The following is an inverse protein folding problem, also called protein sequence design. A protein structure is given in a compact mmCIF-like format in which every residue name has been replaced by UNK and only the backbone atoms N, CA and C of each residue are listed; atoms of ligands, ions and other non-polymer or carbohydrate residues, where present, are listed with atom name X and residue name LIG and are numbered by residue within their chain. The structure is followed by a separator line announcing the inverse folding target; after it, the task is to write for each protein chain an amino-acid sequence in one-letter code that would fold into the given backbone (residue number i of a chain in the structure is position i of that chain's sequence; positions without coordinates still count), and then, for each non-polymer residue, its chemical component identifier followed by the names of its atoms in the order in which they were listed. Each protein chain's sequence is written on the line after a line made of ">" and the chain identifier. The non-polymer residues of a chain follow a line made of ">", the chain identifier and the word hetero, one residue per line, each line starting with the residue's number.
data_IF_736542743551
#
_entry.id   IF_736542743551
#
_cell.length_a   1.000
_cell.length_b   1.000
_cell.length_c   1.000
_cell.angle_alpha   90.00
_cell.angle_beta   90.00
_cell.angle_gamma   90.00
#
_symmetry.space_group_name_H-M   'P 1'
#
loop_
_entity.id
_entity.type
_entity.pdbx_description
1 polymer ?
#
# COMPACT_ATOMS: atom_id res chain seq x y z
N UNK A 1 -31.87 23.93 47.35
CA UNK A 1 -31.44 24.38 45.86
C UNK A 1 -30.57 23.29 45.04
N UNK A 2 -31.41 23.22 43.86
CA UNK A 2 -31.19 21.77 43.08
C UNK A 2 -30.13 22.05 42.05
N UNK A 3 -28.74 21.60 41.87
CA UNK A 3 -28.17 21.68 41.16
C UNK A 3 -28.22 21.73 39.50
N UNK A 4 -28.90 22.77 38.84
CA UNK A 4 -29.58 22.97 37.33
C UNK A 4 -27.95 22.79 36.54
N UNK A 5 -27.31 23.80 37.06
CA UNK A 5 -26.02 24.04 36.19
C UNK A 5 -25.32 23.15 36.46
N UNK A 6 -25.69 21.30 36.89
CA UNK A 6 -24.55 20.40 36.61
C UNK A 6 -25.15 19.40 35.13
N UNK A 7 -26.93 19.74 35.30
CA UNK A 7 -27.34 19.14 34.11
C UNK A 7 -26.90 19.49 32.70
N UNK A 8 -27.01 21.13 32.66
CA UNK A 8 -26.71 21.98 31.22
C UNK A 8 -25.52 21.54 31.41
N UNK A 9 -23.97 21.38 31.59
CA UNK A 9 -23.12 20.99 31.63
C UNK A 9 -22.51 19.68 30.73
N UNK A 10 -23.31 18.66 31.70
CA UNK A 10 -23.68 17.60 30.95
C UNK A 10 -24.12 17.06 29.74
N UNK A 11 -25.09 18.04 29.52
CA UNK A 11 -25.59 17.67 27.78
C UNK A 11 -24.75 18.71 27.23
N UNK A 12 -24.18 19.77 27.44
CA UNK A 12 -23.17 20.56 26.49
C UNK A 12 -22.45 19.79 25.95
N UNK A 13 -21.48 19.11 26.95
CA UNK A 13 -20.34 18.18 26.64
C UNK A 13 -20.72 16.70 25.74
N UNK A 14 -22.04 16.23 26.67
CA UNK A 14 -22.27 15.06 25.61
C UNK A 14 -22.53 15.92 24.14
N UNK A 15 -23.24 16.67 23.75
CA UNK A 15 -23.59 17.18 22.24
C UNK A 15 -21.86 17.22 21.89
N UNK A 16 -21.20 18.13 22.79
CA UNK A 16 -19.61 18.63 21.75
C UNK A 16 -18.87 16.92 21.32
N UNK A 17 -19.42 16.00 22.38
CA UNK A 17 -18.75 14.87 22.36
C UNK A 17 -18.81 13.98 20.70
N UNK A 18 -21.09 14.26 20.82
CA UNK A 18 -21.44 13.68 19.53
C UNK A 18 -21.19 13.93 18.52
N UNK A 19 -20.64 15.35 18.45
CA UNK A 19 -20.20 16.17 17.20
C UNK A 19 -18.86 15.93 16.97
N UNK A 20 -17.57 15.64 17.90
CA UNK A 20 -16.63 15.69 17.64
C UNK A 20 -16.20 13.87 17.77
N UNK A 21 -16.64 13.22 18.01
CA UNK A 21 -16.30 11.66 17.70
C UNK A 21 -16.76 11.18 16.37
N UNK A 22 -17.58 11.79 15.38
CA UNK A 22 -17.55 11.43 14.31
C UNK A 22 -16.53 11.86 13.66
N UNK A 23 -15.66 13.38 14.07
CA UNK A 23 -15.10 14.03 13.26
C UNK A 23 -13.45 13.38 13.72
N UNK A 24 -13.33 12.69 14.70
CA UNK A 24 -12.29 12.31 15.72
C UNK A 24 -12.37 11.26 14.94
N UNK A 25 -13.08 10.44 14.85
CA UNK A 25 -13.50 8.69 13.39
C UNK A 25 -12.91 9.13 12.27
N UNK A 26 -13.64 9.65 11.25
CA UNK A 26 -13.36 10.37 10.06
C UNK A 26 -11.65 10.51 9.83
N UNK A 27 -11.11 11.47 10.55
CA UNK A 27 -9.48 11.49 10.44
C UNK A 27 -8.79 10.27 11.10
N UNK A 28 -8.71 9.80 11.87
CA UNK A 28 -8.20 8.47 12.30
C UNK A 28 -8.20 7.86 10.83
N UNK A 29 -9.23 6.96 10.46
CA UNK A 29 -9.79 6.15 9.39
C UNK A 29 -8.36 6.69 8.15
N UNK A 30 -8.82 7.99 8.02
CA UNK A 30 -7.73 8.81 6.70
C UNK A 30 -6.97 8.71 7.01
N UNK A 31 -5.95 8.99 7.94
CA UNK A 31 -4.56 8.91 8.66
C UNK A 31 -4.25 7.91 8.62
N UNK A 32 -5.32 6.37 9.25
CA UNK A 32 -4.24 4.74 9.00
C UNK A 32 -4.12 4.81 7.69
N UNK A 33 -5.57 5.02 6.79
CA UNK A 33 -5.07 4.52 5.44
C UNK A 33 -4.33 5.06 4.35
N UNK A 34 -3.75 6.31 4.83
CA UNK A 34 -2.37 7.57 4.11
C UNK A 34 -1.27 6.91 4.18
N UNK A 35 -1.41 6.32 5.70
CA UNK A 35 -0.18 5.91 6.67
C UNK A 35 -0.13 3.95 5.87
N UNK A 36 -0.92 3.75 5.58
CA UNK A 36 -0.75 2.41 5.07
C UNK A 36 -0.17 2.57 3.94
N UNK A 37 -0.97 3.32 2.75
CA UNK A 37 -0.20 3.60 1.64
C UNK A 37 1.24 3.90 0.87
N UNK A 38 1.47 4.89 2.10
CA UNK A 38 2.68 5.44 2.19
C UNK A 38 4.09 3.89 2.21
N UNK A 39 3.80 2.72 2.94
CA UNK A 39 4.40 1.94 3.72
C UNK A 39 4.14 1.01 2.82
N UNK A 40 3.40 0.53 1.91
CA UNK A 40 2.99 0.06 0.82
C UNK A 40 3.29 0.24 -0.81
N UNK A 41 3.73 1.79 -1.08
CA UNK A 41 4.44 2.22 -1.68
C UNK A 41 5.72 2.44 -2.06
N UNK A 42 6.27 2.17 -0.57
CA UNK A 42 7.69 1.60 -0.07
C UNK A 42 8.34 0.08 -0.62
N UNK A 43 7.31 -0.80 0.15
CA UNK A 43 7.91 -2.22 -0.23
C UNK A 43 7.48 -2.31 -1.33
N UNK A 44 6.16 -1.73 -2.54
CA UNK A 44 6.35 -1.82 -3.78
C UNK A 44 7.66 -1.49 -4.71
N UNK A 45 8.77 -0.30 -4.15
CA UNK A 45 9.77 0.15 -4.39
C UNK A 45 10.82 -0.80 -4.58
N UNK A 46 10.86 -1.53 -3.37
CA UNK A 46 11.84 -2.47 -3.21
C UNK A 46 11.71 -3.26 -4.20
N UNK A 47 10.45 -4.09 -3.99
CA UNK A 47 10.07 -4.97 -4.99
C UNK A 47 10.62 -4.77 -6.87
N UNK A 48 10.14 -3.33 -7.12
CA UNK A 48 10.53 -2.98 -7.93
C UNK A 48 12.00 -2.65 -8.36
N UNK A 49 13.07 -2.51 -7.25
CA UNK A 49 14.11 -2.68 -7.19
C UNK A 49 15.19 -4.16 -7.47
N UNK A 50 14.30 -5.45 -7.20
CA UNK A 50 14.55 -6.44 -7.10
C UNK A 50 14.25 -7.33 -8.66
N UNK A 51 13.15 -6.23 -9.12
CA UNK A 51 13.39 -6.39 -10.59
C UNK A 51 14.00 -5.51 -11.37
N UNK A 52 14.67 -4.66 -10.85
CA UNK A 52 16.00 -4.29 -11.66
C UNK A 52 16.91 -4.55 -11.56
N UNK A 53 17.45 -5.53 -10.44
CA UNK A 53 18.85 -5.96 -10.17
C UNK A 53 19.02 -7.76 -10.81
N UNK A 54 17.76 -8.58 -10.66
CA UNK A 54 18.27 -9.65 -11.46
C UNK A 54 18.02 -10.11 -12.63
N UNK A 55 18.42 -10.99 -13.01
CA UNK A 55 18.63 -11.23 -14.66
C UNK A 55 17.34 -11.97 -15.35
N UNK A 56 17.00 -12.66 -14.70
CA UNK A 56 15.71 -13.67 -14.66
C UNK A 56 14.56 -13.53 -14.25
N UNK A 57 13.45 -13.15 -15.09
CA UNK A 57 12.54 -12.80 -14.31
C UNK A 57 11.78 -13.49 -13.41
N UNK A 58 11.59 -14.71 -13.44
CA UNK A 58 11.12 -15.82 -12.40
C UNK A 58 11.93 -15.98 -11.57
N UNK A 59 13.22 -15.47 -11.18
CA UNK A 59 14.55 -15.55 -10.50
C UNK A 59 13.73 -14.21 -9.36
N UNK A 60 13.46 -12.88 -10.26
CA UNK A 60 13.01 -12.13 -9.53
C UNK A 60 11.73 -11.55 -8.94
N UNK A 61 10.94 -13.12 -9.25
CA UNK A 61 9.07 -12.45 -8.75
C UNK A 61 9.65 -13.64 -7.89
N UNK A 62 10.34 -14.41 -7.26
CA UNK A 62 10.68 -15.64 -6.49
C UNK A 62 11.06 -14.99 -5.52
N UNK A 63 12.02 -13.82 -5.71
CA UNK A 63 12.64 -13.45 -4.63
C UNK A 63 12.34 -12.08 -4.20
N UNK A 64 10.86 -11.67 -4.69
CA UNK A 64 10.06 -10.62 -4.49
C UNK A 64 9.31 -11.08 -3.95
N UNK A 65 8.38 -11.91 -4.11
CA UNK A 65 7.57 -13.19 -3.31
C UNK A 65 8.01 -13.38 -1.83
N UNK A 66 9.31 -13.70 -2.23
CA UNK A 66 10.05 -14.18 -0.20
C UNK A 66 10.01 -12.31 0.01
N UNK A 67 10.74 -11.68 -0.35
CA UNK A 67 10.30 -10.21 0.01
C UNK A 67 9.53 -9.44 0.97
N UNK A 68 8.00 -9.72 0.51
CA UNK A 68 6.95 -9.95 0.65
C UNK A 68 6.21 -10.49 2.11
N UNK A 69 6.85 -11.71 2.19
CA UNK A 69 6.81 -13.23 2.95
C UNK A 69 7.62 -12.50 4.16
N UNK A 70 8.61 -12.05 4.05
CA UNK A 70 9.71 -11.70 4.99
C UNK A 70 9.01 -10.27 5.90
N UNK A 71 8.14 -9.40 4.81
CA UNK A 71 7.61 -8.22 5.51
C UNK A 71 6.58 -8.60 6.03
N UNK A 72 6.06 -9.56 6.04
CA UNK A 72 4.35 -10.28 6.86
C UNK A 72 3.77 -9.32 5.88
N UNK A 73 4.01 -9.37 4.63
CA UNK A 73 2.98 -8.61 4.11
C UNK A 73 1.80 -9.46 3.07
N UNK A 74 0.96 -9.44 2.63
CA UNK A 74 -0.14 -10.16 1.76
C UNK A 74 0.05 -9.67 0.57
N UNK A 75 -0.10 -9.97 0.02
CA UNK A 75 -0.36 -10.13 -1.75
C UNK A 75 0.00 -10.97 -2.93
N UNK A 76 -0.59 -10.60 -4.13
CA UNK A 76 0.49 -11.58 -5.59
C UNK A 76 0.91 -10.71 -5.92
N UNK A 77 2.45 -10.97 -6.29
CA UNK A 77 3.24 -10.26 -7.89
C UNK A 77 2.49 -11.00 -9.09
N UNK A 78 2.51 -10.20 -10.17
CA UNK A 78 2.16 -10.85 -11.34
C UNK A 78 2.74 -9.40 -12.07
N UNK A 79 3.23 -10.12 -13.06
CA UNK A 79 4.24 -9.49 -14.27
C UNK A 79 3.68 -9.88 -15.10
N UNK A 80 4.18 -8.64 -16.38
CA UNK A 80 3.62 -8.79 -17.78
C UNK A 80 4.60 -7.97 -18.48
N UNK A 81 4.67 -8.46 -19.77
CA UNK A 81 5.01 -8.18 -21.07
C UNK A 81 4.30 -7.08 -22.08
N UNK A 82 5.27 -5.49 -21.87
CA UNK A 82 4.11 -5.30 -22.51
C UNK A 82 4.94 -4.54 -23.93
N UNK A 83 6.46 -4.72 -23.67
CA UNK A 83 7.20 -4.82 -25.45
C UNK A 83 8.00 -5.66 -25.64
N UNK A 84 7.69 -6.63 -26.47
CA UNK A 84 8.75 -7.76 -27.07
C UNK A 84 8.54 -9.05 -26.50
N UNK A 85 9.52 -9.78 -26.44
CA UNK A 85 9.27 -11.38 -25.95
C UNK A 85 10.09 -11.25 -24.53
N UNK A 86 9.71 -10.72 -23.72
CA UNK A 86 10.77 -11.26 -22.31
C UNK A 86 11.14 -12.57 -22.27
N UNK A 87 12.55 -12.91 -21.87
CA UNK A 87 13.58 -11.55 -21.50
C UNK A 87 13.98 -11.18 -22.61
N UNK A 88 14.03 -9.98 -22.87
CA UNK A 88 15.01 -9.56 -24.14
C UNK A 88 15.39 -8.02 -23.83
N UNK A 89 16.47 -7.21 -23.90
CA UNK A 89 17.46 -6.47 -23.65
C UNK A 89 17.27 -4.96 -23.61
N UNK A 90 15.75 -4.72 -24.49
CA UNK A 90 14.94 -3.69 -24.45
C UNK A 90 13.45 -4.03 -24.13
N UNK A 91 12.94 -5.12 -23.32
CA UNK A 91 11.70 -5.40 -23.08
C UNK A 91 11.07 -4.42 -21.75
N UNK A 92 10.23 -4.40 -21.89
CA UNK A 92 8.84 -2.82 -20.91
C UNK A 92 8.51 -4.25 -20.00
N UNK A 93 8.38 -4.19 -19.07
CA UNK A 93 7.80 -5.18 -17.88
C UNK A 93 7.15 -4.36 -17.30
N UNK A 94 5.80 -4.94 -17.03
CA UNK A 94 4.63 -4.02 -16.21
C UNK A 94 4.72 -5.27 -15.19
N UNK A 95 5.19 -4.95 -13.51
CA UNK A 95 4.87 -5.00 -12.40
C UNK A 95 3.47 -4.59 -11.97
N UNK A 96 3.02 -5.93 -11.42
CA UNK A 96 1.55 -5.49 -10.77
C UNK A 96 1.47 -6.38 -9.46
N UNK A 97 0.94 -5.24 -8.30
CA UNK A 97 1.26 -5.83 -6.92
C UNK A 97 -0.03 -6.31 -6.24
N UNK A 98 -0.89 -7.27 -6.21
CA UNK A 98 -2.82 -7.08 -5.76
C UNK A 98 -2.42 -7.51 -4.55
N UNK A 99 -3.26 -6.72 -3.97
CA UNK A 99 -3.74 -6.49 -2.62
C UNK A 99 -5.08 -7.12 -2.42
N UNK A 100 -5.86 -7.33 -0.98
CA UNK A 100 -7.75 -7.37 -1.34
C UNK A 100 -8.07 -5.93 -1.69
N UNK A 101 -7.55 -5.08 -0.72
CA UNK A 101 -7.36 -3.76 -0.48
C UNK A 101 -7.38 -2.74 -1.97
N UNK A 102 -6.44 -2.83 -2.58
CA UNK A 102 -5.83 -2.01 -3.87
C UNK A 102 -4.90 -2.54 -4.53
N UNK A 103 -4.79 -2.47 -5.69
CA UNK A 103 -3.79 -2.67 -6.71
C UNK A 103 -2.59 -1.71 -7.14
N UNK A 104 -1.35 -1.70 -6.63
CA UNK A 104 -0.39 -1.01 -7.53
C UNK A 104 0.94 -1.72 -8.77
N UNK A 105 0.71 -0.23 -9.51
CA UNK A 105 1.32 -0.95 -11.30
C UNK A 105 2.36 -0.16 -10.76
N UNK A 106 3.49 -0.85 -11.64
CA UNK A 106 5.14 0.10 -12.15
C UNK A 106 5.20 -0.27 -13.42
N UNK A 107 5.38 -0.19 -14.34
CA UNK A 107 6.30 -0.40 -15.89
C UNK A 107 7.42 0.00 -15.61
N UNK A 108 8.57 -1.15 -16.01
CA UNK A 108 9.87 -1.01 -15.39
C UNK A 108 10.69 -1.42 -17.32
N UNK A 109 11.48 -0.49 -17.81
CA UNK A 109 12.38 -1.01 -18.86
C UNK A 109 14.04 -0.96 -18.17
N UNK A 110 14.09 -2.56 -18.87
CA UNK A 110 15.29 -3.03 -18.56
C UNK A 110 15.91 -3.46 -20.01
N UNK A 111 17.39 -2.94 -19.25
CA UNK A 111 18.61 -2.85 -20.38
C UNK A 111 19.70 -4.30 -20.17
N UNK A 112 19.21 -5.10 -19.49
CA UNK A 112 20.53 -6.19 -19.39
C UNK A 112 19.40 -7.27 -19.20
N UNK A 113 19.23 -7.91 -19.99
CA UNK A 113 18.40 -9.20 -20.23
C UNK A 113 19.58 -9.98 -20.49
N UNK A 114 19.87 -11.42 -19.73
CA UNK A 114 20.66 -12.09 -20.74
C UNK A 114 19.74 -13.08 -20.97
#
# INVERSE_FOLDING_TARGET
>A
MKNENGSVVVEFIGLLLLLILPLVSYFTVVAVHASSLHKDKEIFREVIQIFRSESSTQEAANLADRYLVLRGVSGSITVSCKSGNCPQSDSVIEIQWRKPTRVLLSTVKRGNWQ
#
